data_IF_847366593274
#
_entry.id   IF_847366593274
#
_cell.length_a   1.000
_cell.length_b   1.000
_cell.length_c   1.000
_cell.angle_alpha   90.00
_cell.angle_beta   90.00
_cell.angle_gamma   90.00
#
_symmetry.space_group_name_H-M   'P 1'
#
loop_
_entity.id
_entity.type
_entity.pdbx_description
1 polymer ?
#
# COMPACT_ATOMS: atom_id res chain seq x y z
N UNK A 1 47.71 -5.52 0.13
CA UNK A 1 47.49 -3.75 0.28
C UNK A 1 46.16 -3.97 0.57
N UNK A 2 45.44 -3.41 1.55
CA UNK A 2 44.17 -4.43 2.51
C UNK A 2 42.86 -3.12 1.28
N UNK A 3 41.91 -4.09 0.74
CA UNK A 3 40.89 -3.35 -0.04
C UNK A 3 40.23 -2.28 0.57
N UNK A 4 39.82 -1.40 -0.20
CA UNK A 4 38.92 -0.52 0.93
C UNK A 4 37.83 -1.36 0.99
N UNK A 5 37.14 -1.55 2.66
CA UNK A 5 35.41 -1.98 3.06
C UNK A 5 35.02 -0.98 2.02
N UNK A 6 34.12 -1.26 1.30
CA UNK A 6 32.65 -0.46 1.05
C UNK A 6 32.37 0.29 1.80
N UNK A 7 31.73 1.76 1.60
CA UNK A 7 31.04 2.60 2.56
C UNK A 7 29.85 1.84 2.25
N UNK A 8 28.63 2.05 3.27
CA UNK A 8 27.80 1.80 2.99
C UNK A 8 27.21 2.82 2.40
N UNK A 9 25.50 2.72 1.93
CA UNK A 9 25.47 3.93 1.47
C UNK A 9 25.22 4.78 2.35
N UNK A 10 25.81 6.03 2.66
CA UNK A 10 25.50 6.94 3.10
C UNK A 10 23.73 7.18 3.53
N UNK A 11 23.35 7.17 4.57
CA UNK A 11 21.83 7.40 4.76
C UNK A 11 21.65 8.93 4.36
N UNK A 12 21.32 9.66 3.20
CA UNK A 12 20.54 11.10 3.05
C UNK A 12 20.05 11.48 4.27
N UNK A 13 20.55 12.67 4.33
CA UNK A 13 20.21 13.21 5.48
C UNK A 13 18.89 13.35 5.68
N UNK A 14 18.57 13.22 7.08
CA UNK A 14 16.94 13.51 7.26
C UNK A 14 16.14 14.83 6.90
N UNK A 15 14.79 14.90 6.90
CA UNK A 15 14.43 16.06 6.51
C UNK A 15 14.70 16.90 7.74
N UNK A 16 14.97 18.08 7.81
CA UNK A 16 14.85 19.37 8.73
C UNK A 16 16.81 19.45 9.54
N UNK A 17 17.63 18.09 8.89
CA UNK A 17 18.86 18.46 9.42
C UNK A 17 19.75 19.63 8.40
N UNK A 18 20.45 20.25 9.06
CA UNK A 18 21.60 21.05 7.68
C UNK A 18 21.84 20.17 6.70
N UNK A 19 22.22 19.71 6.43
CA UNK A 19 22.30 18.55 5.31
C UNK A 19 21.68 18.71 4.57
N UNK A 20 20.07 18.91 4.79
CA UNK A 20 19.27 18.67 3.89
C UNK A 20 18.49 20.19 3.47
N UNK A 21 19.13 20.76 3.74
CA UNK A 21 18.71 22.64 3.39
C UNK A 21 19.45 23.49 2.21
N UNK A 22 18.92 24.52 1.87
CA UNK A 22 19.95 24.98 0.65
C UNK A 22 21.39 25.38 1.28
N UNK A 23 22.36 25.95 0.50
CA UNK A 23 23.26 26.31 1.11
C UNK A 23 23.12 27.66 1.29
N UNK A 24 21.93 28.84 0.53
CA UNK A 24 21.66 30.11 1.76
C UNK A 24 20.91 29.75 2.97
N UNK A 25 20.14 29.11 3.51
CA UNK A 25 19.15 28.85 4.34
C UNK A 25 20.75 28.51 5.87
N UNK A 26 21.53 27.39 4.98
CA UNK A 26 22.43 26.80 5.75
C UNK A 26 23.75 28.02 6.37
N UNK A 27 23.60 28.71 5.52
CA UNK A 27 24.90 29.92 5.94
C UNK A 27 23.99 31.06 6.62
N UNK A 28 22.95 31.02 6.52
CA UNK A 28 21.37 32.04 7.48
C UNK A 28 21.77 31.58 8.85
N UNK A 29 21.25 29.47 8.92
CA UNK A 29 21.16 29.11 10.16
C UNK A 29 22.47 29.41 10.94
N UNK A 30 23.77 29.32 10.30
CA UNK A 30 25.16 29.15 11.00
C UNK A 30 25.24 30.60 11.46
N UNK A 31 25.14 31.47 10.81
CA UNK A 31 24.71 33.48 11.07
C UNK A 31 23.93 33.66 12.68
N UNK A 32 23.09 32.85 12.47
CA UNK A 32 21.76 32.57 14.02
C UNK A 32 21.99 32.08 14.90
N UNK A 33 23.75 31.58 14.94
CA UNK A 33 24.15 29.90 16.05
C UNK A 33 23.37 28.89 16.36
N UNK A 34 22.33 28.50 15.13
CA UNK A 34 21.82 27.48 15.29
C UNK A 34 22.96 26.26 15.32
N UNK A 35 22.85 25.48 16.44
CA UNK A 35 23.37 24.10 16.29
C UNK A 35 22.31 22.88 16.08
N UNK A 36 22.74 22.15 15.43
CA UNK A 36 22.13 21.09 14.99
C UNK A 36 21.74 19.99 16.06
N UNK A 37 20.54 20.04 16.00
CA UNK A 37 19.22 19.25 17.67
C UNK A 37 19.15 20.23 18.58
N UNK A 38 19.26 21.71 17.98
CA UNK A 38 19.18 22.61 19.07
C UNK A 38 18.10 23.44 18.82
N UNK A 39 16.96 24.02 20.04
CA UNK A 39 15.93 24.56 19.24
C UNK A 39 16.35 26.48 19.07
N UNK A 40 15.52 26.66 17.57
CA UNK A 40 15.87 28.32 17.41
C UNK A 40 15.67 29.22 18.41
N UNK A 41 16.16 29.44 19.98
CA UNK A 41 15.91 30.50 20.79
C UNK A 41 17.57 30.27 21.19
N UNK A 42 17.72 31.56 22.16
CA UNK A 42 19.03 31.99 22.88
C UNK A 42 19.69 31.58 23.33
N UNK A 43 18.98 29.99 24.09
CA UNK A 43 19.61 29.15 24.85
C UNK A 43 19.81 28.14 24.24
N UNK A 44 19.43 27.45 22.90
CA UNK A 44 18.62 26.27 22.44
C UNK A 44 17.47 25.70 22.72
N UNK A 45 16.75 26.78 23.30
CA UNK A 45 15.29 26.84 23.52
C UNK A 45 14.35 26.46 22.23
N UNK A 46 13.58 25.53 22.12
CA UNK A 46 12.63 25.48 21.02
C UNK A 46 12.51 24.46 20.63
N UNK A 47 11.30 23.73 19.85
CA UNK A 47 10.85 22.13 20.05
C UNK A 47 11.86 22.17 18.70
N UNK A 48 12.86 20.85 19.19
CA UNK A 48 13.62 20.05 18.26
C UNK A 48 12.77 19.01 17.60
N UNK A 49 12.38 18.21 18.81
CA UNK A 49 11.60 17.20 18.23
C UNK A 49 10.00 17.39 17.05
N UNK A 50 10.05 16.73 16.33
CA UNK A 50 8.27 17.33 16.15
C UNK A 50 7.50 17.30 16.86
N UNK A 51 6.59 18.27 16.83
CA UNK A 51 5.16 18.34 17.68
C UNK A 51 4.69 16.99 18.12
N UNK A 52 5.11 15.93 18.54
CA UNK A 52 4.31 14.94 18.79
C UNK A 52 2.89 15.47 19.44
N UNK A 53 1.66 14.83 18.72
CA UNK A 53 0.20 15.17 18.98
C UNK A 53 0.06 14.05 20.38
N UNK A 54 0.84 14.50 21.71
CA UNK A 54 1.22 13.74 23.07
C UNK A 54 -0.52 13.49 23.39
N UNK A 55 -1.48 12.78 22.92
CA UNK A 55 -2.32 12.42 23.55
C UNK A 55 -1.96 12.73 25.34
N UNK A 56 -2.39 13.47 26.40
CA UNK A 56 -2.15 13.46 27.89
C UNK A 56 -2.51 11.61 27.80
N UNK A 57 -1.83 10.86 28.24
CA UNK A 57 -3.10 9.72 29.08
C UNK A 57 -3.04 10.57 30.17
N UNK A 58 -3.66 11.08 30.55
CA UNK A 58 -4.05 11.93 31.93
C UNK A 58 -5.67 11.09 31.97
N UNK A 59 -5.73 9.90 32.80
CA UNK A 59 -6.67 9.10 33.17
C UNK A 59 -6.99 10.15 34.25
N UNK A 60 -8.53 10.59 33.88
CA UNK A 60 -9.23 11.16 34.95
C UNK A 60 -9.21 12.74 35.73
N UNK A 61 -9.33 13.58 34.40
CA UNK A 61 -9.80 15.15 35.35
C UNK A 61 -10.71 15.78 33.96
N UNK A 62 -11.57 15.19 33.76
CA UNK A 62 -12.61 16.01 33.15
C UNK A 62 -14.01 15.27 33.52
N UNK A 63 -14.72 15.99 33.97
CA UNK A 63 -16.22 15.39 34.77
C UNK A 63 -17.32 15.38 33.14
N UNK A 64 -17.12 14.22 32.49
CA UNK A 64 -17.25 14.05 31.28
C UNK A 64 -16.58 12.84 30.18
N UNK A 65 -15.23 12.33 31.23
CA UNK A 65 -14.64 11.55 29.52
C UNK A 65 -14.71 9.92 30.15
N UNK A 66 -15.95 9.55 29.56
CA UNK A 66 -15.62 7.97 29.68
C UNK A 66 -14.95 7.92 28.63
N UNK A 67 -13.90 7.41 28.61
CA UNK A 67 -13.11 6.44 28.01
C UNK A 67 -13.88 5.22 27.95
N UNK A 68 -14.80 5.10 26.91
CA UNK A 68 -15.62 4.04 27.23
C UNK A 68 -15.11 2.78 25.79
N UNK A 69 -14.55 1.66 26.08
CA UNK A 69 -13.70 0.86 25.51
C UNK A 69 -14.19 1.10 23.63
N UNK A 70 -13.03 1.64 23.00
CA UNK A 70 -13.53 1.80 21.98
C UNK A 70 -14.79 0.13 21.18
N UNK A 71 -15.14 0.99 21.01
CA UNK A 71 -16.29 -0.42 20.21
C UNK A 71 -15.55 -1.42 19.77
N UNK A 72 -15.63 -2.99 19.88
CA UNK A 72 -14.93 -3.83 19.19
C UNK A 72 -15.86 -4.25 17.92
N UNK A 73 -15.76 -3.43 16.50
CA UNK A 73 -16.51 -3.15 15.40
C UNK A 73 -16.29 -4.69 14.67
N UNK A 74 -14.76 -5.35 15.43
CA UNK A 74 -13.79 -6.29 14.33
C UNK A 74 -13.05 -5.72 13.37
N UNK A 75 -12.86 -4.53 13.31
CA UNK A 75 -12.06 -3.32 11.92
C UNK A 75 -10.94 -3.08 12.00
N UNK A 76 -10.02 -2.74 11.46
CA UNK A 76 -8.49 -2.10 12.61
C UNK A 76 -8.58 -0.90 12.11
N UNK A 77 -7.65 -0.30 13.52
CA UNK A 77 -7.57 1.25 13.13
C UNK A 77 -6.32 1.45 12.83
N UNK A 78 -6.36 2.92 11.67
CA UNK A 78 -5.56 3.50 11.02
C UNK A 78 -4.58 4.52 11.85
N UNK A 79 -2.95 4.41 11.33
CA UNK A 79 -1.79 5.16 11.92
C UNK A 79 -1.57 6.16 10.86
N UNK A 80 -0.92 7.51 11.11
CA UNK A 80 -1.05 8.08 10.16
C UNK A 80 0.23 8.33 9.15
N UNK A 81 0.26 8.89 8.27
CA UNK A 81 0.76 8.29 6.66
C UNK A 81 2.41 9.08 6.26
N UNK A 82 2.30 10.00 6.62
CA UNK A 82 3.25 10.74 5.92
C UNK A 82 5.18 10.53 6.38
N UNK A 83 5.50 10.11 7.06
CA UNK A 83 7.10 9.56 7.58
C UNK A 83 7.59 8.28 7.02
N UNK A 84 6.29 7.87 6.54
CA UNK A 84 6.87 6.17 5.27
C UNK A 84 6.48 6.68 3.92
N UNK A 85 5.93 7.59 3.31
CA UNK A 85 6.12 7.68 2.31
C UNK A 85 7.66 8.06 2.17
N UNK A 86 8.63 9.07 2.51
CA UNK A 86 10.11 9.35 2.45
C UNK A 86 10.86 8.27 2.85
N UNK A 87 10.45 7.39 3.98
CA UNK A 87 10.98 6.04 4.11
C UNK A 87 10.67 4.83 2.98
N UNK A 88 9.77 4.95 2.14
CA UNK A 88 9.68 4.12 0.95
C UNK A 88 10.76 4.45 -0.05
N UNK A 89 10.42 5.71 -0.26
CA UNK A 89 11.58 6.59 -1.35
C UNK A 89 12.90 5.76 -1.20
N UNK A 90 13.26 5.91 0.02
CA UNK A 90 14.52 5.85 -0.16
C UNK A 90 15.16 4.61 -0.30
N UNK A 91 14.53 3.19 0.94
CA UNK A 91 14.58 2.10 0.31
C UNK A 91 14.72 1.99 -1.13
N UNK A 92 13.45 1.94 -2.14
CA UNK A 92 13.60 2.21 -3.14
C UNK A 92 14.70 2.32 -4.34
N UNK A 93 15.53 3.50 -4.31
CA UNK A 93 16.29 3.97 -4.35
C UNK A 93 17.88 3.26 -4.13
N UNK A 94 17.72 2.60 -2.77
CA UNK A 94 18.67 1.88 -3.09
C UNK A 94 18.51 0.48 -3.27
N UNK A 95 17.42 -0.02 -3.28
CA UNK A 95 16.90 -1.58 -4.12
C UNK A 95 17.16 -1.24 -5.35
N UNK A 96 16.88 -0.10 -6.51
CA UNK A 96 17.15 -0.45 -7.44
C UNK A 96 18.84 0.05 -7.90
N UNK A 97 19.63 0.48 -6.97
CA UNK A 97 21.14 0.69 -6.91
C UNK A 97 21.53 -1.04 -6.84
N UNK A 98 21.34 -1.67 -5.78
CA UNK A 98 21.73 -3.32 -5.73
C UNK A 98 21.36 -4.10 -6.79
N UNK A 99 20.47 -3.94 -7.16
CA UNK A 99 19.97 -4.60 -8.35
C UNK A 99 20.82 -4.47 -9.55
N UNK A 100 21.61 -3.21 -10.03
CA UNK A 100 21.77 -2.93 -11.26
C UNK A 100 23.62 -3.45 -11.02
N UNK A 101 23.68 -3.36 -9.49
CA UNK A 101 25.12 -4.16 -9.07
C UNK A 101 25.21 -5.64 -9.49
N UNK A 102 24.26 -6.57 -9.32
CA UNK A 102 24.07 -7.67 -9.46
C UNK A 102 23.65 -8.09 -10.85
N UNK A 103 22.82 -7.21 -11.45
CA UNK A 103 23.17 -7.48 -12.82
C UNK A 103 23.69 -7.37 -13.68
N UNK A 104 25.08 -6.58 -13.11
CA UNK A 104 25.88 -6.46 -14.10
C UNK A 104 26.81 -7.84 -13.72
N UNK A 105 27.29 -7.74 -12.40
CA UNK A 105 28.42 -9.19 -12.34
C UNK A 105 27.60 -10.42 -12.74
N UNK A 106 26.11 -10.77 -12.90
CA UNK A 106 25.85 -12.06 -13.49
C UNK A 106 25.99 -11.87 -15.28
N UNK A 107 26.03 -10.94 -15.70
CA UNK A 107 26.05 -10.57 -16.65
C UNK A 107 27.68 -10.90 -17.40
N UNK A 108 28.86 -10.56 -16.57
CA UNK A 108 29.99 -10.48 -16.86
C UNK A 108 30.42 -11.80 -16.45
N UNK A 109 30.16 -12.69 -15.65
CA UNK A 109 29.87 -13.91 -15.10
C UNK A 109 29.70 -14.76 -16.12
N UNK A 110 28.61 -14.66 -17.03
CA UNK A 110 27.98 -15.62 -18.03
C UNK A 110 28.72 -15.48 -19.24
N UNK A 111 29.02 -13.96 -19.71
CA UNK A 111 30.33 -14.09 -20.16
C UNK A 111 31.36 -13.95 -20.97
N UNK A 112 32.00 -14.17 -19.34
CA UNK A 112 33.40 -14.99 -19.17
C UNK A 112 33.27 -16.36 -19.66
N UNK A 113 32.35 -16.92 -18.96
CA UNK A 113 31.82 -18.73 -19.28
C UNK A 113 31.93 -18.78 -20.70
N UNK A 114 31.15 -17.84 -21.49
CA UNK A 114 30.78 -18.24 -22.68
C UNK A 114 32.53 -17.59 -23.58
N UNK A 115 33.38 -17.01 -23.09
CA UNK A 115 34.43 -16.38 -24.05
C UNK A 115 35.59 -17.65 -23.30
N UNK A 116 35.11 -18.56 -22.28
CA UNK A 116 36.15 -20.20 -22.01
C UNK A 116 36.04 -20.94 -22.91
N UNK A 117 34.57 -21.03 -23.36
CA UNK A 117 34.49 -21.76 -24.52
C UNK A 117 35.10 -21.77 -26.43
N UNK A 118 35.42 -22.93 -26.75
CA UNK A 118 36.27 -22.91 -27.75
C UNK A 118 35.48 -21.96 -28.87
N UNK A 119 34.66 -21.70 -29.38
CA UNK A 119 33.59 -21.11 -30.07
C UNK A 119 33.15 -19.52 -29.78
N UNK A 120 33.96 -18.61 -29.34
CA UNK A 120 34.13 -17.66 -29.09
C UNK A 120 33.28 -16.72 -30.17
N UNK A 121 32.20 -16.19 -30.05
CA UNK A 121 31.63 -15.03 -30.58
C UNK A 121 32.94 -13.83 -30.69
N UNK A 122 32.77 -12.89 -31.88
CA UNK A 122 33.71 -11.59 -31.35
C UNK A 122 32.53 -10.81 -30.82
N UNK A 123 30.86 -11.13 -30.70
CA UNK A 123 29.75 -9.91 -30.10
C UNK A 123 30.33 -10.15 -28.48
N UNK A 124 30.50 -11.54 -27.97
CA UNK A 124 30.53 -11.50 -26.59
C UNK A 124 32.16 -11.35 -26.32
N UNK A 125 32.96 -11.08 -26.54
CA UNK A 125 34.16 -10.72 -26.40
C UNK A 125 34.38 -8.77 -26.28
N UNK A 126 33.85 -8.30 -27.53
CA UNK A 126 33.40 -6.81 -27.36
C UNK A 126 32.20 -6.42 -26.46
N UNK A 127 31.56 -7.20 -25.98
CA UNK A 127 30.52 -7.06 -24.74
C UNK A 127 31.06 -7.16 -23.80
N UNK A 128 32.05 -7.88 -23.77
CA UNK A 128 33.05 -7.86 -21.73
C UNK A 128 33.58 -7.51 -21.78
N UNK A 129 34.47 -6.39 -23.02
CA UNK A 129 35.41 -5.43 -23.59
C UNK A 129 34.36 -3.98 -22.82
N UNK A 130 33.49 -3.88 -23.51
CA UNK A 130 32.80 -2.38 -23.44
C UNK A 130 32.10 -2.53 -21.49
N UNK A 131 31.64 -3.84 -21.17
CA UNK A 131 31.06 -3.81 -19.72
C UNK A 131 31.96 -3.75 -18.50
N UNK A 132 33.35 -3.92 -19.04
CA UNK A 132 34.58 -3.99 -18.54
C UNK A 132 35.66 -2.34 -18.13
N UNK A 133 35.19 -2.09 -19.29
CA UNK A 133 36.10 -0.48 -19.41
C UNK A 133 34.53 0.69 -18.74
N UNK A 134 33.82 0.07 -18.13
CA UNK A 134 32.44 0.80 -17.67
C UNK A 134 32.79 1.53 -16.31
N UNK A 135 33.45 2.50 -15.82
CA UNK A 135 34.15 3.34 -14.92
C UNK A 135 32.87 3.05 -13.57
N UNK A 136 31.37 3.04 -13.98
CA UNK A 136 30.61 3.06 -12.59
C UNK A 136 29.85 2.06 -12.88
N UNK A 137 29.35 0.77 -11.77
CA UNK A 137 28.30 0.11 -11.38
C UNK A 137 26.93 0.35 -12.30
N UNK A 138 26.52 2.15 -11.93
CA UNK A 138 25.56 2.52 -11.91
C UNK A 138 25.10 2.90 -13.17
N UNK A 139 26.24 3.04 -14.35
CA UNK A 139 25.69 3.40 -15.06
C UNK A 139 26.58 2.93 -16.79
N UNK A 140 27.01 1.62 -16.38
CA UNK A 140 26.84 1.12 -17.80
C UNK A 140 26.13 0.26 -18.24
N UNK A 141 24.80 0.21 -17.98
CA UNK A 141 23.93 0.17 -18.71
C UNK A 141 23.77 1.20 -19.80
N UNK A 142 24.13 2.42 -19.41
CA UNK A 142 23.79 3.82 -20.35
C UNK A 142 25.15 3.89 -20.91
N UNK A 143 26.34 3.29 -20.82
CA UNK A 143 27.28 3.62 -21.40
C UNK A 143 27.83 2.75 -22.74
N UNK A 144 26.93 1.67 -22.69
CA UNK A 144 27.18 0.46 -24.10
C UNK A 144 26.48 0.69 -24.51
N UNK A 145 27.28 0.91 -26.10
CA UNK A 145 26.49 0.53 -27.73
C UNK A 145 25.14 -0.31 -27.47
N UNK A 146 24.11 0.61 -28.30
CA UNK A 146 23.05 -0.42 -28.47
C UNK A 146 22.73 -1.80 -29.09
N UNK A 147 23.74 -1.83 -30.12
CA UNK A 147 24.24 -3.22 -30.89
C UNK A 147 24.65 -4.33 -29.42
N UNK A 148 25.63 -4.10 -28.30
CA UNK A 148 25.90 -4.74 -27.45
C UNK A 148 24.77 -4.70 -26.55
N UNK A 149 24.46 -4.42 -26.21
CA UNK A 149 22.84 -3.85 -24.51
C UNK A 149 22.17 -5.43 -25.84
N UNK A 150 21.92 -4.87 -27.20
CA UNK A 150 20.75 -6.15 -27.96
C UNK A 150 21.41 -7.21 -27.72
N UNK A 151 22.53 -7.72 -28.18
CA UNK A 151 22.96 -8.80 -27.98
C UNK A 151 22.86 -9.59 -26.93
N UNK A 152 23.91 -8.68 -25.85
CA UNK A 152 23.60 -8.83 -24.41
C UNK A 152 21.90 -9.58 -24.14
N UNK A 153 21.18 -8.79 -24.10
CA UNK A 153 19.69 -9.26 -23.83
C UNK A 153 19.13 -10.78 -24.55
N UNK A 154 19.17 -10.39 -26.11
CA UNK A 154 18.63 -11.71 -26.78
C UNK A 154 19.65 -13.02 -26.44
N UNK A 155 21.08 -12.56 -26.75
CA UNK A 155 21.70 -13.94 -27.11
C UNK A 155 22.39 -14.56 -25.87
N UNK A 156 21.98 -14.20 -24.78
CA UNK A 156 23.11 -14.31 -23.22
C UNK A 156 21.84 -14.33 -22.38
N UNK A 157 20.70 -13.71 -21.69
CA UNK A 157 20.32 -13.13 -20.89
C UNK A 157 19.05 -14.34 -20.85
N UNK A 158 18.34 -13.57 -22.27
CA UNK A 158 16.91 -14.40 -22.53
C UNK A 158 17.23 -15.90 -22.57
N UNK A 159 18.40 -16.67 -22.90
CA UNK A 159 18.00 -17.72 -23.56
C UNK A 159 18.61 -18.55 -21.73
N UNK A 160 19.11 -18.14 -21.21
CA UNK A 160 19.78 -18.30 -19.34
C UNK A 160 18.02 -17.84 -18.62
N UNK A 161 17.48 -16.90 -18.70
CA UNK A 161 16.02 -16.64 -18.25
C UNK A 161 15.12 -17.91 -18.50
N UNK A 162 14.88 -18.17 -19.62
CA UNK A 162 13.90 -19.23 -20.20
C UNK A 162 14.48 -20.37 -19.42
N UNK A 163 15.89 -20.86 -19.30
CA UNK A 163 16.10 -21.92 -18.68
C UNK A 163 15.91 -22.10 -16.88
N UNK A 164 16.17 -21.27 -16.83
CA UNK A 164 15.93 -20.80 -14.53
C UNK A 164 14.14 -20.76 -15.08
N UNK A 165 13.29 -20.40 -15.71
CA UNK A 165 12.11 -20.01 -15.72
C UNK A 165 11.38 -21.58 -15.34
N UNK A 166 11.80 -21.88 -16.34
CA UNK A 166 11.34 -23.62 -16.55
C UNK A 166 11.48 -24.13 -15.47
N UNK A 167 12.80 -24.21 -14.66
CA UNK A 167 12.82 -25.06 -13.70
C UNK A 167 11.81 -24.18 -11.83
N UNK A 168 11.89 -23.04 -12.20
CA UNK A 168 10.89 -21.71 -11.03
C UNK A 168 10.03 -22.56 -10.50
N UNK A 169 10.18 -22.56 -9.22
CA UNK A 169 8.75 -22.71 -8.81
C UNK A 169 8.40 -21.10 -7.88
N UNK A 170 7.02 -21.10 -7.93
CA UNK A 170 6.80 -19.70 -7.61
C UNK A 170 6.14 -20.07 -5.92
N UNK A 171 6.45 -19.43 -5.09
CA UNK A 171 6.49 -19.24 -3.70
C UNK A 171 6.01 -18.03 -2.86
N UNK A 172 5.76 -17.84 -1.67
CA UNK A 172 5.65 -16.59 -0.71
C UNK A 172 7.02 -16.37 -0.54
N UNK A 173 8.77 -16.98 -1.15
CA UNK A 173 9.60 -16.35 -0.59
C UNK A 173 9.29 -14.58 -1.51
N UNK A 174 10.49 -14.21 -0.89
CA UNK A 174 10.57 -12.54 -1.31
C UNK A 174 12.07 -12.75 -2.30
N UNK A 175 12.38 -13.47 -2.09
CA UNK A 175 13.47 -14.45 -3.07
C UNK A 175 12.92 -15.02 -4.06
N UNK A 176 11.93 -15.39 -4.25
CA UNK A 176 11.33 -16.33 -5.16
C UNK A 176 11.80 -16.00 -6.62
N UNK A 177 11.59 -15.03 -7.13
CA UNK A 177 11.98 -14.48 -8.21
C UNK A 177 13.64 -13.91 -8.65
N UNK A 178 14.32 -14.48 -7.93
CA UNK A 178 15.68 -14.17 -7.93
C UNK A 178 16.42 -14.51 -9.68
N UNK A 179 15.84 -15.54 -10.18
CA UNK A 179 15.85 -15.61 -11.78
C UNK A 179 15.74 -14.33 -12.77
N UNK A 180 14.97 -13.24 -12.67
CA UNK A 180 14.27 -12.34 -13.29
C UNK A 180 14.80 -11.11 -12.44
N UNK A 181 14.57 -10.12 -10.98
CA UNK A 181 14.60 -9.82 -10.53
C UNK A 181 16.03 -9.05 -10.57
N UNK A 182 17.67 -9.78 -11.15
CA UNK A 182 18.63 -9.04 -11.46
C UNK A 182 18.54 -8.20 -12.52
N UNK A 183 18.08 -8.81 -13.56
CA UNK A 183 17.51 -8.40 -15.45
C UNK A 183 16.72 -7.30 -15.35
N UNK A 184 15.72 -7.15 -14.94
CA UNK A 184 14.88 -5.68 -14.91
C UNK A 184 15.60 -4.83 -14.81
N UNK A 185 16.79 -3.97 -14.35
CA UNK A 185 17.54 -2.51 -14.74
C UNK A 185 17.82 -3.15 -16.16
N UNK A 186 18.07 -4.39 -16.80
CA UNK A 186 18.58 -3.97 -18.47
C UNK A 186 17.32 -3.94 -19.04
N UNK A 187 16.63 -5.03 -19.09
CA UNK A 187 15.22 -5.46 -19.99
C UNK A 187 14.15 -4.62 -20.00
N UNK A 188 13.95 -4.44 -18.38
CA UNK A 188 12.66 -3.50 -18.18
C UNK A 188 11.78 -4.36 -17.37
N UNK A 189 11.21 -5.29 -18.16
CA UNK A 189 9.99 -6.30 -18.07
C UNK A 189 10.48 -7.53 -18.70
N UNK A 190 9.32 -8.22 -18.51
CA UNK A 190 9.55 -9.79 -18.47
C UNK A 190 9.33 -10.10 -19.75
N UNK A 191 9.93 -10.85 -20.62
CA UNK A 191 10.39 -10.91 -21.79
C UNK A 191 8.81 -11.76 -22.31
N UNK A 192 8.48 -11.43 -23.69
CA UNK A 192 6.58 -11.92 -23.91
C UNK A 192 7.01 -13.02 -24.35
N UNK A 193 7.73 -13.88 -24.62
CA UNK A 193 8.48 -15.48 -24.50
C UNK A 193 7.59 -16.07 -23.43
N UNK A 194 8.05 -15.54 -22.62
CA UNK A 194 8.30 -15.95 -21.51
C UNK A 194 6.92 -15.99 -20.39
N UNK A 195 5.97 -14.95 -20.55
CA UNK A 195 4.57 -14.93 -20.14
C UNK A 195 3.71 -15.76 -19.92
N UNK A 196 3.25 -16.61 -21.07
CA UNK A 196 2.36 -18.19 -20.52
C UNK A 196 2.93 -19.09 -19.60
N UNK A 197 4.33 -18.94 -19.40
CA UNK A 197 5.21 -20.02 -19.04
C UNK A 197 5.10 -19.72 -17.53
N UNK A 198 5.31 -18.29 -17.01
CA UNK A 198 4.65 -17.58 -15.66
C UNK A 198 3.24 -18.02 -15.25
N UNK A 199 2.60 -17.14 -15.89
CA UNK A 199 1.12 -17.20 -15.49
C UNK A 199 0.53 -18.68 -15.34
N UNK A 200 1.27 -19.72 -16.42
CA UNK A 200 0.41 -20.95 -15.76
C UNK A 200 1.29 -21.39 -14.84
N UNK A 201 2.54 -21.04 -14.01
CA UNK A 201 2.73 -21.61 -12.93
C UNK A 201 2.50 -20.50 -11.79
N UNK A 202 2.26 -19.22 -11.81
CA UNK A 202 1.22 -18.27 -11.08
C UNK A 202 -0.13 -19.24 -11.05
N UNK A 203 -0.66 -19.20 -11.51
CA UNK A 203 -1.97 -19.66 -11.56
C UNK A 203 -2.21 -21.10 -11.24
N UNK A 204 -1.64 -21.76 -10.82
CA UNK A 204 -1.61 -23.39 -10.27
C UNK A 204 -0.93 -23.55 -9.01
N UNK A 205 -1.32 -22.23 -8.48
CA UNK A 205 -0.99 -21.81 -7.00
C UNK A 205 -2.28 -20.81 -6.13
N UNK A 206 -3.29 -20.86 -7.62
CA UNK A 206 -4.51 -19.92 -7.21
C UNK A 206 -4.79 -20.10 -5.24
N UNK A 207 -5.01 -21.58 -5.28
CA UNK A 207 -5.71 -22.17 -4.25
C UNK A 207 -5.12 -21.77 -2.75
N UNK A 208 -4.04 -21.03 -2.73
CA UNK A 208 -2.73 -20.94 -1.65
C UNK A 208 -3.31 -20.07 -1.02
N UNK A 209 -3.08 -20.00 0.72
CA UNK A 209 -3.08 -19.24 1.56
C UNK A 209 -2.09 -17.84 1.20
N UNK A 210 -1.31 -18.31 0.41
CA UNK A 210 -0.47 -17.14 0.42
C UNK A 210 -0.20 -16.37 -1.17
N UNK A 211 -1.26 -16.75 -1.95
CA UNK A 211 -1.46 -16.48 -3.17
C UNK A 211 -1.33 -15.39 -3.79
N UNK A 212 -1.78 -14.10 -2.51
CA UNK A 212 -1.87 -12.70 -2.89
C UNK A 212 -0.04 -12.44 -3.01
N UNK A 213 0.31 -12.76 -2.04
CA UNK A 213 2.07 -12.51 -2.18
C UNK A 213 2.94 -13.23 -3.36
N UNK A 214 2.66 -14.25 -3.50
CA UNK A 214 2.76 -14.47 -5.05
C UNK A 214 2.45 -14.02 -6.06
N UNK A 215 1.65 -13.17 -6.19
CA UNK A 215 0.89 -12.60 -7.34
C UNK A 215 1.76 -10.89 -7.31
N UNK A 216 1.90 -10.56 -6.65
CA UNK A 216 1.85 -9.20 -6.01
C UNK A 216 2.97 -8.39 -6.94
N UNK A 217 4.26 -9.26 -6.80
CA UNK A 217 5.74 -8.90 -7.12
C UNK A 217 5.67 -9.08 -8.68
N UNK A 218 4.47 -9.78 -9.24
CA UNK A 218 4.77 -9.50 -10.68
C UNK A 218 4.13 -7.91 -11.36
N UNK A 219 3.57 -7.42 -10.42
CA UNK A 219 2.80 -5.99 -10.87
C UNK A 219 4.30 -4.89 -11.65
N UNK A 220 5.19 -5.33 -10.67
CA UNK A 220 6.30 -4.61 -11.38
C UNK A 220 7.44 -4.85 -12.04
N UNK A 221 7.42 -6.49 -12.20
CA UNK A 221 8.05 -6.84 -13.49
C UNK A 221 7.13 -7.25 -14.91
N UNK A 222 5.95 -7.26 -14.81
CA UNK A 222 5.27 -7.41 -16.11
C UNK A 222 4.89 -5.98 -16.69
N UNK A 223 4.63 -6.14 -17.81
CA UNK A 223 4.70 -4.67 -18.88
C UNK A 223 3.31 -4.51 -18.46
N UNK A 224 2.69 -2.88 -18.52
CA UNK A 224 1.70 -2.55 -18.00
C UNK A 224 0.27 -3.41 -18.42
N UNK A 225 0.67 -3.36 -20.07
CA UNK A 225 -0.38 -3.79 -20.75
C UNK A 225 -0.80 -5.48 -20.58
N UNK A 226 0.10 -6.17 -20.30
CA UNK A 226 0.24 -7.48 -19.99
C UNK A 226 -0.44 -7.68 -18.81
N UNK A 227 -0.02 -7.27 -17.44
CA UNK A 227 -0.52 -6.54 -16.24
C UNK A 227 -1.80 -6.47 -16.37
N UNK A 228 -2.48 -5.71 -17.23
CA UNK A 228 -3.90 -5.16 -16.92
C UNK A 228 -4.65 -6.47 -17.55
N UNK A 229 -4.55 -7.53 -19.14
CA UNK A 229 -4.96 -8.24 -19.34
C UNK A 229 -4.95 -9.42 -18.49
N UNK A 230 -3.98 -9.59 -17.78
CA UNK A 230 -4.00 -10.77 -16.10
C UNK A 230 -4.45 -10.25 -15.35
N UNK A 231 -4.61 -9.25 -15.09
CA UNK A 231 -6.01 -8.49 -13.45
C UNK A 231 -7.12 -8.63 -14.36
N UNK A 232 -7.48 -8.34 -15.55
CA UNK A 232 -9.06 -8.65 -15.96
C UNK A 232 -9.32 -9.93 -16.47
N UNK A 233 -8.62 -10.70 -16.35
CA UNK A 233 -8.87 -12.46 -16.56
C UNK A 233 -8.72 -13.44 -15.08
N UNK A 234 -8.18 -12.88 -14.42
CA UNK A 234 -7.79 -13.58 -13.44
C UNK A 234 -8.45 -12.85 -12.24
N UNK A 235 -7.82 -11.44 -12.19
CA UNK A 235 -7.83 -10.70 -10.22
C UNK A 235 -9.58 -9.94 -10.73
N UNK A 236 -10.15 -9.67 -11.48
CA UNK A 236 -11.06 -8.78 -11.58
C UNK A 236 -12.58 -9.68 -11.37
N UNK A 237 -12.57 -11.20 -11.97
CA UNK A 237 -13.76 -12.13 -11.69
C UNK A 237 -13.29 -12.65 -10.15
N UNK A 238 -12.66 -13.06 -9.74
CA UNK A 238 -12.13 -12.87 -8.17
C UNK A 238 -12.61 -11.70 -7.17
N UNK A 239 -12.30 -10.61 -7.60
CA UNK A 239 -13.08 -9.09 -6.81
C UNK A 239 -14.17 -9.29 -6.51
N UNK A 240 -14.64 -9.29 -8.22
CA UNK A 240 -16.26 -9.40 -8.38
C UNK A 240 -17.16 -10.43 -7.58
N UNK A 241 -16.55 -11.68 -7.05
CA UNK A 241 -16.41 -12.99 -6.69
C UNK A 241 -16.99 -12.14 -4.80
N UNK A 242 -15.83 -11.81 -4.79
CA UNK A 242 -15.34 -11.75 -2.85
C UNK A 242 -16.88 -10.63 -2.92
N UNK A 243 -16.94 -9.14 -3.51
CA UNK A 243 -17.98 -8.37 -3.37
C UNK A 243 -19.15 -8.77 -3.73
N UNK A 244 -19.66 -9.76 -4.21
CA UNK A 244 -20.71 -10.39 -4.59
C UNK A 244 -21.27 -11.11 -3.14
N UNK A 245 -20.53 -11.67 -2.54
CA UNK A 245 -20.79 -12.63 -1.64
C UNK A 245 -20.35 -12.12 -0.25
N UNK A 246 -19.71 -11.03 -0.05
CA UNK A 246 -19.55 -10.42 1.12
C UNK A 246 -20.99 -10.20 1.86
N UNK A 247 -20.80 -10.69 3.03
CA UNK A 247 -21.90 -10.48 4.21
C UNK A 247 -21.30 -9.64 4.93
N UNK A 248 -22.77 -8.47 5.30
CA UNK A 248 -22.49 -7.67 6.38
C UNK A 248 -23.93 -7.79 7.65
N UNK A 249 -22.23 -7.81 8.51
CA UNK A 249 -22.89 -8.54 9.52
C UNK A 249 -22.70 -7.26 11.26
N UNK A 250 -23.39 -6.43 11.08
CA UNK A 250 -23.55 -5.70 12.50
C UNK A 250 -24.02 -6.19 13.34
N UNK A 251 -23.83 -5.64 14.28
CA UNK A 251 -23.07 -4.67 14.99
C UNK A 251 -21.20 -5.37 15.02
N UNK A 252 -20.62 -6.58 15.04
CA UNK A 252 -19.34 -7.26 14.61
C UNK A 252 -18.97 -7.71 13.32
N UNK A 253 -18.68 -6.98 12.64
CA UNK A 253 -18.05 -7.79 11.56
C UNK A 253 -17.28 -9.26 11.48
N UNK A 254 -17.62 -10.32 10.76
CA UNK A 254 -16.48 -11.00 10.66
C UNK A 254 -16.06 -11.74 9.51
N UNK A 255 -17.02 -11.49 8.23
CA UNK A 255 -16.74 -11.54 7.43
C UNK A 255 -15.36 -10.87 6.52
N UNK A 256 -14.35 -11.61 6.13
CA UNK A 256 -12.83 -10.89 5.52
C UNK A 256 -13.13 -10.31 4.12
N UNK A 257 -13.90 -10.53 3.15
CA UNK A 257 -14.48 -10.61 1.71
C UNK A 257 -13.76 -8.83 1.34
N UNK A 258 -14.39 -8.28 2.46
CA UNK A 258 -13.99 -6.67 1.90
C UNK A 258 -12.23 -6.46 2.46
N UNK A 259 -11.93 -7.10 3.22
CA UNK A 259 -10.42 -6.87 3.59
C UNK A 259 -9.53 -7.83 2.76
N UNK A 260 -9.65 -8.69 2.01
CA UNK A 260 -9.15 -9.68 1.15
C UNK A 260 -9.45 -8.71 -0.26
N UNK A 261 -10.83 -7.97 -0.72
CA UNK A 261 -10.64 -7.20 -1.88
C UNK A 261 -9.72 -6.23 -2.13
N UNK A 262 -9.69 -5.38 -1.14
CA UNK A 262 -8.75 -3.97 -0.14
C UNK A 262 -7.23 -4.50 -0.63
N UNK A 263 -7.21 -5.61 0.01
CA UNK A 263 -5.44 -6.26 0.12
C UNK A 263 -5.72 -6.32 -1.87
N UNK A 264 -6.18 -6.86 -2.55
CA UNK A 264 -5.67 -6.92 -3.84
C UNK A 264 -6.22 -5.65 -4.78
N UNK A 265 -7.00 -5.14 -4.35
CA UNK A 265 -7.26 -3.70 -4.81
C UNK A 265 -6.09 -2.16 -5.10
N UNK A 266 -5.09 -2.31 -4.83
CA UNK A 266 -3.67 -1.99 -5.56
C UNK A 266 -2.77 -2.38 -6.60
N UNK A 267 -3.42 -3.64 -6.43
CA UNK A 267 -3.05 -4.55 -8.09
C UNK A 267 -3.66 -3.92 -9.35
N UNK A 268 -5.22 -3.19 -9.44
CA UNK A 268 -5.85 -3.15 -10.49
C UNK A 268 -5.93 -1.38 -10.66
N UNK A 269 -6.42 -1.68 -11.94
CA UNK A 269 -6.82 -0.12 -11.66
C UNK A 269 -8.29 -0.02 -11.06
N UNK A 270 -8.33 1.56 -9.84
CA UNK A 270 -9.36 2.09 -9.57
C UNK A 270 -10.64 2.00 -10.05
N UNK A 271 -10.68 2.49 -10.77
CA UNK A 271 -11.58 2.48 -11.82
C UNK A 271 -12.81 1.06 -11.83
N UNK A 272 -11.98 0.04 -12.20
CA UNK A 272 -12.57 -1.25 -12.63
C UNK A 272 -13.46 -1.23 -11.15
N UNK A 273 -12.53 -1.63 -9.71
CA UNK A 273 -12.59 -2.00 -8.59
C UNK A 273 -14.17 -1.02 -8.24
N UNK A 274 -14.22 0.84 -8.40
CA UNK A 274 -15.45 0.96 -8.37
C UNK A 274 -16.26 0.58 -9.32
N UNK A 275 -16.23 0.37 -10.06
CA UNK A 275 -17.21 -0.32 -11.22
C UNK A 275 -18.11 -1.75 -10.43
N UNK A 276 -16.79 -2.57 -10.25
CA UNK A 276 -17.38 -3.67 -9.18
C UNK A 276 -18.40 -3.53 -8.07
N UNK A 277 -17.92 -2.15 -7.51
CA UNK A 277 -18.63 -1.93 -6.06
C UNK A 277 -20.15 -1.46 -6.25
N UNK A 278 -20.09 -0.81 -7.52
CA UNK A 278 -21.38 -0.49 -7.92
C UNK A 278 -22.01 -1.38 -8.56
N UNK A 279 -21.95 -2.07 -9.37
CA UNK A 279 -22.84 -3.35 -10.42
C UNK A 279 -22.74 -4.14 -9.39
N UNK A 280 -21.93 -5.06 -8.33
CA UNK A 280 -22.52 -6.01 -7.56
C UNK A 280 -23.02 -5.22 -6.27
N UNK A 281 -24.09 -4.20 -5.92
CA UNK A 281 -24.67 -3.17 -5.42
C UNK A 281 -24.00 -3.52 -4.01
N UNK A 282 -22.96 -3.18 -3.75
CA UNK A 282 -22.10 -2.98 -2.69
C UNK A 282 -22.54 -2.27 -1.43
N UNK A 283 -22.91 -0.62 -2.15
CA UNK A 283 -23.39 0.24 -1.53
C UNK A 283 -24.50 0.15 -1.02
N UNK A 284 -25.53 -0.13 -1.73
CA UNK A 284 -26.99 -0.48 -1.28
C UNK A 284 -27.52 -1.75 -0.33
N UNK A 285 -26.32 -2.35 -0.87
CA UNK A 285 -26.71 -3.53 0.58
C UNK A 285 -26.02 -3.06 1.79
N UNK A 286 -24.62 -2.48 1.88
CA UNK A 286 -24.35 -1.90 2.81
C UNK A 286 -25.52 -1.13 3.94
N UNK A 287 -25.91 -0.36 2.81
CA UNK A 287 -27.31 0.85 3.19
C UNK A 287 -27.57 0.33 4.07
N UNK A 288 -28.59 -1.08 3.41
CA UNK A 288 -29.83 -1.45 3.81
C UNK A 288 -29.07 -2.31 5.00
N UNK A 289 -28.38 -3.06 5.24
CA UNK A 289 -27.86 -3.69 6.53
C UNK A 289 -27.79 -2.58 7.78
N UNK A 290 -27.39 -1.41 7.40
CA UNK A 290 -27.06 -0.50 8.27
C UNK A 290 -28.85 0.15 8.83
N UNK A 291 -29.89 0.43 7.56
CA UNK A 291 -30.97 0.72 8.10
C UNK A 291 -32.02 -0.52 8.86
N UNK A 292 -31.54 -1.72 8.27
CA UNK A 292 -32.18 -2.64 9.22
C UNK A 292 -31.50 -3.21 10.69
N UNK A 293 -30.70 -2.70 11.09
CA UNK A 293 -29.97 -2.81 12.16
C UNK A 293 -30.10 -1.53 12.92
N UNK A 294 -30.07 -0.41 12.46
CA UNK A 294 -30.87 0.92 13.36
C UNK A 294 -32.10 1.00 13.71
N UNK A 295 -33.20 -0.05 12.88
CA UNK A 295 -34.59 0.09 12.68
C UNK A 295 -34.92 -1.72 13.69
N UNK A 296 -34.16 -2.21 13.66
CA UNK A 296 -34.27 -3.54 14.71
C UNK A 296 -34.74 -3.40 16.01
N UNK A 297 -35.32 -4.04 16.56
CA UNK A 297 -35.92 -3.65 18.45
C UNK A 297 -34.95 -4.05 19.35
N UNK A 298 -33.88 -3.51 18.75
CA UNK A 298 -32.61 -3.32 20.13
C UNK A 298 -31.79 -2.32 19.61
N UNK A 299 -32.51 -1.28 19.06
CA UNK A 299 -31.87 0.18 18.46
C UNK A 299 -30.19 0.37 19.16
N UNK A 300 -29.27 0.33 18.12
CA UNK A 300 -28.10 0.22 18.18
C UNK A 300 -27.68 1.82 18.88
N UNK A 301 -26.76 1.78 20.00
CA UNK A 301 -25.81 3.13 20.67
C UNK A 301 -25.56 3.65 19.10
N UNK A 302 -25.93 5.25 19.37
CA UNK A 302 -25.40 5.77 18.03
C UNK A 302 -23.97 5.73 17.92
N UNK A 303 -22.82 5.49 18.94
CA UNK A 303 -22.00 5.74 19.04
C UNK A 303 -21.04 4.23 18.20
N UNK A 304 -22.07 3.33 18.55
CA UNK A 304 -21.78 2.19 18.06
C UNK A 304 -21.85 1.80 16.55
N UNK A 305 -22.75 2.39 16.06
CA UNK A 305 -23.54 2.60 14.59
C UNK A 305 -22.36 3.39 13.80
N UNK A 306 -21.87 4.29 14.48
CA UNK A 306 -20.60 5.21 14.02
C UNK A 306 -19.26 4.87 13.63
N UNK A 307 -18.94 3.64 15.19
CA UNK A 307 -17.43 2.88 14.95
C UNK A 307 -17.60 1.77 13.92
N UNK A 308 -18.55 1.20 13.53
CA UNK A 308 -19.21 0.06 12.77
C UNK A 308 -18.74 0.89 11.47
N UNK A 309 -19.20 2.22 10.74
CA UNK A 309 -19.14 2.64 9.69
C UNK A 309 -17.66 3.38 9.45
N UNK A 310 -17.31 3.95 10.53
CA UNK A 310 -16.03 4.10 10.57
C UNK A 310 -14.69 3.12 10.32
N UNK A 311 -15.24 1.65 10.72
CA UNK A 311 -14.13 0.78 10.38
C UNK A 311 -14.45 0.18 9.07
N UNK A 312 -15.55 0.39 8.64
CA UNK A 312 -15.64 -0.02 6.80
C UNK A 312 -15.10 0.61 6.31
N UNK A 313 -15.10 2.56 6.63
CA UNK A 313 -14.40 3.11 6.06
C UNK A 313 -12.98 3.47 6.16
N UNK A 314 -12.48 3.05 7.37
CA UNK A 314 -10.93 2.49 7.36
C UNK A 314 -10.52 1.71 6.72
N UNK A 315 -11.44 0.43 6.45
CA UNK A 315 -10.47 -0.78 5.28
C UNK A 315 -10.50 0.06 3.65
N UNK A 316 -10.61 0.83 3.15
CA UNK A 316 -10.96 1.31 1.97
C UNK A 316 -8.80 1.96 1.50
N UNK A 317 -9.08 1.33 0.59
CA UNK A 317 -7.35 2.17 -0.04
C UNK A 317 -7.84 3.29 -0.22
N UNK A 318 -6.48 4.08 -0.10
CA UNK A 318 -6.07 5.91 -0.32
C UNK A 318 -6.16 6.07 -1.58
N UNK A 319 -6.20 5.52 -2.85
CA UNK A 319 -6.92 5.73 -4.08
C UNK A 319 -8.30 5.66 -4.05
N UNK A 320 -9.10 4.52 -3.49
CA UNK A 320 -10.66 4.38 -3.62
C UNK A 320 -10.84 5.53 -2.11
N UNK A 321 -10.82 5.77 -1.43
CA UNK A 321 -10.77 7.23 -0.86
C UNK A 321 -10.52 8.32 -1.61
N UNK A 322 -10.12 8.50 -2.93
CA UNK A 322 -10.12 9.98 -3.53
C UNK A 322 -10.99 9.86 -4.71
N UNK A 323 -11.64 8.72 -4.61
CA UNK A 323 -12.91 8.73 -5.82
C UNK A 323 -13.70 9.57 -5.16
N UNK A 324 -14.41 10.60 -5.44
CA UNK A 324 -15.36 11.33 -5.13
C UNK A 324 -16.72 10.38 -5.00
N UNK A 325 -17.03 9.55 -6.05
CA UNK A 325 -18.79 8.96 -5.97
C UNK A 325 -18.22 7.77 -4.66
N UNK A 326 -17.15 7.20 -4.53
CA UNK A 326 -16.92 6.45 -3.43
C UNK A 326 -17.31 6.97 -2.13
N UNK A 327 -16.06 8.36 -2.03
CA UNK A 327 -16.85 9.05 -0.54
C UNK A 327 -17.82 9.71 -0.84
N UNK A 328 -18.83 9.89 -1.46
CA UNK A 328 -20.49 10.52 -1.77
C UNK A 328 -21.06 9.08 -1.06
N UNK A 329 -20.72 8.29 -1.30
CA UNK A 329 -21.84 7.05 -0.71
C UNK A 329 -21.15 6.54 0.88
N UNK A 330 -20.29 6.50 1.02
CA UNK A 330 -19.64 6.77 2.46
C UNK A 330 -20.52 8.15 3.38
N UNK A 331 -20.16 9.08 3.07
CA UNK A 331 -20.47 9.91 3.57
C UNK A 331 -21.95 10.11 4.03
N UNK A 332 -22.80 9.78 2.24
CA UNK A 332 -24.32 9.47 2.70
C UNK A 332 -24.68 8.36 3.61
N UNK A 333 -23.68 7.41 3.80
CA UNK A 333 -24.75 6.15 5.03
C UNK A 333 -23.93 7.08 6.18
N UNK A 334 -22.61 7.48 6.75
CA UNK A 334 -22.55 8.30 7.61
C UNK A 334 -23.63 9.57 7.93
N UNK A 335 -24.42 9.54 7.01
CA UNK A 335 -25.58 11.02 7.58
C UNK A 335 -26.83 10.29 7.87
N UNK A 336 -27.07 9.33 7.61
CA UNK A 336 -28.59 8.33 7.55
C UNK A 336 -28.23 7.87 9.64
N UNK A 337 -26.80 8.09 9.63
CA UNK A 337 -26.28 7.65 10.90
C UNK A 337 -26.99 8.70 11.96
N UNK A 338 -26.53 9.79 11.49
CA UNK A 338 -26.66 10.91 12.46
C UNK A 338 -28.12 11.24 12.20
N UNK A 339 -29.34 11.38 10.69
CA UNK A 339 -29.94 11.74 10.32
C UNK A 339 -31.13 11.35 11.17
N UNK A 340 -30.87 9.24 11.70
CA UNK A 340 -31.91 8.51 12.34
C UNK A 340 -31.55 9.16 14.12
N UNK A 341 -30.60 10.19 14.37
CA UNK A 341 -30.37 10.50 15.87
C UNK A 341 -31.41 11.92 16.42
N UNK A 342 -31.35 12.39 14.94
CA UNK A 342 -32.91 13.73 15.08
C UNK A 342 -33.90 13.08 14.97
N UNK A 343 -34.54 11.96 14.56
CA UNK A 343 -35.72 10.92 14.32
C UNK A 343 -36.49 10.46 15.55
N UNK A 344 -35.20 10.33 16.39
CA UNK A 344 -35.04 9.55 17.76
C UNK A 344 -35.47 10.83 19.09
N UNK A 345 -34.68 11.51 19.09
CA UNK A 345 -35.26 12.77 19.90
C UNK A 345 -36.45 13.19 19.61
N UNK A 346 -37.70 13.50 18.32
CA UNK A 346 -38.53 13.79 18.38
C UNK A 346 -39.76 13.36 18.81
N UNK A 347 -39.62 11.60 19.13
CA UNK A 347 -40.87 10.91 19.24
C UNK A 347 -40.82 10.82 20.96
N UNK A 348 -39.09 10.83 21.23
CA UNK A 348 -38.87 10.80 23.07
C UNK A 348 -39.68 12.05 23.63
N UNK A 349 -39.19 13.12 23.11
CA UNK A 349 -39.96 14.41 23.15
C UNK A 349 -41.31 14.63 23.30
N UNK A 350 -41.93 14.07 22.13
CA UNK A 350 -43.07 13.42 22.26
C UNK A 350 -44.12 12.25 23.16
N UNK A 351 -43.09 11.90 23.33
CA UNK A 351 -43.53 10.48 24.62
C UNK A 351 -43.84 11.28 25.87
N UNK A 352 -42.53 12.01 26.28
CA UNK A 352 -42.46 13.05 27.73
C UNK A 352 -43.40 13.71 27.87
N UNK A 353 -43.55 14.63 26.52
CA UNK A 353 -44.43 15.47 26.58
C UNK A 353 -46.35 15.43 26.94
N UNK A 354 -46.70 13.97 26.65
CA UNK A 354 -48.03 13.10 26.59
C UNK A 354 -47.85 12.58 28.22
N UNK A 355 -46.95 12.14 28.44
CA UNK A 355 -46.76 11.95 30.17
C UNK A 355 -46.77 12.72 30.68
N UNK A 356 -46.22 13.93 30.98
CA UNK A 356 -46.12 14.82 31.48
C UNK A 356 -47.75 15.70 31.61
N UNK A 357 -48.41 16.02 30.07
CA UNK A 357 -49.52 15.99 30.20
C UNK A 357 -50.53 15.17 31.19
N UNK A 358 -50.19 13.86 30.90
CA UNK A 358 -50.93 13.11 31.80
C UNK A 358 -51.48 13.48 32.92
N UNK A 359 -49.57 13.38 34.01
CA UNK A 359 -49.78 13.22 35.08
C UNK A 359 -50.29 14.69 35.68
N UNK A 360 -50.13 15.99 34.66
CA UNK A 360 -50.75 17.00 35.11
C UNK A 360 -52.04 16.91 34.98
N UNK A 361 -52.68 16.32 34.88
CA UNK A 361 -54.46 15.74 34.65
C UNK A 361 -54.76 15.21 35.37
N UNK A 362 -53.79 13.98 36.07
CA UNK A 362 -54.34 13.42 37.35
C UNK A 362 -54.03 13.70 38.55
N UNK A 363 -53.19 14.84 38.92
CA UNK A 363 -53.25 15.80 39.80
C UNK A 363 -54.31 16.62 40.22
N UNK A 364 -54.69 17.29 38.78
CA UNK A 364 -55.89 18.38 38.70
C UNK A 364 -57.17 17.22 39.22
N UNK A 365 -57.29 15.91 39.47
CA UNK A 365 -58.81 15.15 39.61
C UNK A 365 -58.75 14.87 40.60
N UNK A 366 -57.34 14.65 41.36
CA UNK A 366 -57.24 14.56 42.41
C UNK A 366 -56.85 16.01 43.62
N UNK A 367 -57.11 16.79 43.36
CA UNK A 367 -57.39 18.00 44.66
C UNK A 367 -59.04 18.69 44.31
#
# INVERSE_FOLDING_TARGET
MALPLLEPCQPMPLPGTLASTSPAVARMLRRWNFKEGSGLGPRGKGIVAPVQAVLQQNQHTGIGYSQKALYDNGLPDKPPVVEEEWRRRCEDLCRVRALEEECREKTIAMLRDMTEEDDISVEAADALAAIMESKKVWMWKATLPSSTRKYIVEEVIKPAMAAEAQEWKPSWDPDCHHWLRPWIPLIGHLPEDLYDTVESKILSRADEFDYHDVVSPWKDYMHPTQWNTFTRRHILPMLTRLVRELMFTPPKQIDPSLQTAMLWAPLVPVQDVVSILEEELFFDRYEDSLRHWMQSGGKPPLSEAVAWCTGWKNLFTPELLAEERVLARLDAVMALVDGEAYLGVGTQKSAQALLVDCMHRLVQVAL
#
